data_IF_090420138350
#
_entry.id   IF_090420138350
#
_cell.length_a   1.000
_cell.length_b   1.000
_cell.length_c   1.000
_cell.angle_alpha   90.00
_cell.angle_beta   90.00
_cell.angle_gamma   90.00
#
_symmetry.space_group_name_H-M   'P 1'
#
loop_
_entity.id
_entity.type
_entity.pdbx_description
1 polymer ?
#
# COMPACT_ATOMS: atom_id res chain seq x y z
N UNK A 1 27.14 -26.38 -35.46
CA UNK A 1 25.75 -24.96 -34.12
C UNK A 1 25.64 -24.18 -34.70
N UNK A 2 24.46 -23.85 -35.52
CA UNK A 2 24.20 -22.35 -36.16
C UNK A 2 24.15 -21.17 -35.28
N UNK A 3 24.42 -19.93 -36.11
CA UNK A 3 24.34 -19.04 -35.11
C UNK A 3 23.05 -18.49 -34.73
N UNK A 4 22.30 -18.99 -35.53
CA UNK A 4 20.83 -18.38 -35.41
C UNK A 4 20.21 -19.21 -33.99
N UNK A 5 20.94 -20.41 -33.39
CA UNK A 5 20.37 -20.70 -31.91
C UNK A 5 20.37 -20.01 -30.85
N UNK A 6 21.57 -19.12 -30.89
CA UNK A 6 21.60 -18.11 -29.77
C UNK A 6 20.82 -16.89 -29.94
N UNK A 7 21.01 -16.11 -31.35
CA UNK A 7 19.72 -15.31 -31.44
C UNK A 7 18.08 -15.44 -30.67
N UNK A 8 17.99 -16.83 -31.16
CA UNK A 8 16.65 -16.90 -30.92
C UNK A 8 16.61 -17.67 -28.95
N UNK A 9 17.33 -18.02 -28.81
CA UNK A 9 17.27 -18.07 -27.36
C UNK A 9 17.46 -16.99 -26.54
N UNK A 10 17.97 -15.88 -27.00
CA UNK A 10 18.72 -13.99 -26.63
C UNK A 10 17.01 -13.38 -26.64
N UNK A 11 16.81 -13.72 -28.05
CA UNK A 11 14.59 -13.35 -27.84
C UNK A 11 13.79 -13.68 -26.87
N UNK A 12 13.80 -15.09 -26.63
CA UNK A 12 13.49 -16.08 -25.45
C UNK A 12 13.57 -15.45 -24.20
N UNK A 13 14.81 -15.13 -23.93
CA UNK A 13 15.69 -14.49 -22.60
C UNK A 13 15.05 -12.63 -22.85
N UNK A 14 14.85 -11.92 -23.78
CA UNK A 14 14.09 -10.93 -23.90
C UNK A 14 12.79 -10.32 -23.38
N UNK A 15 11.93 -11.37 -23.86
CA UNK A 15 10.92 -11.41 -23.96
C UNK A 15 10.15 -11.86 -22.40
N UNK A 16 10.57 -12.38 -21.60
CA UNK A 16 10.48 -12.66 -20.15
C UNK A 16 10.52 -11.21 -19.72
N UNK A 17 11.69 -10.28 -20.15
CA UNK A 17 12.31 -8.96 -19.06
C UNK A 17 11.36 -7.93 -19.98
N UNK A 18 10.32 -7.99 -21.00
CA UNK A 18 9.17 -6.90 -21.06
C UNK A 18 7.99 -7.49 -20.36
N UNK A 19 7.81 -8.57 -19.23
CA UNK A 19 6.70 -8.40 -18.08
C UNK A 19 6.58 -7.48 -17.35
N UNK A 20 6.43 -6.19 -17.52
CA UNK A 20 5.80 -5.10 -17.26
C UNK A 20 4.35 -5.19 -16.65
N UNK A 21 4.51 -6.87 -16.71
CA UNK A 21 2.71 -7.10 -16.28
C UNK A 21 2.29 -5.65 -15.41
N UNK A 22 1.44 -4.86 -15.77
CA UNK A 22 0.59 -3.89 -15.16
C UNK A 22 -0.55 -4.77 -14.54
N UNK A 23 0.06 -5.60 -13.87
CA UNK A 23 -1.09 -6.40 -12.86
C UNK A 23 -1.48 -5.42 -11.86
N UNK A 24 -2.77 -4.88 -12.31
CA UNK A 24 -3.82 -4.65 -11.55
C UNK A 24 -4.22 -5.34 -10.22
N UNK A 25 -2.96 -5.07 -9.50
CA UNK A 25 -3.02 -5.74 -8.00
C UNK A 25 -4.15 -4.60 -7.79
N UNK A 26 -5.29 -5.13 -6.73
CA UNK A 26 -6.64 -4.25 -6.54
C UNK A 26 -6.53 -4.44 -5.23
N UNK A 27 -5.74 -4.56 -4.73
CA UNK A 27 -5.48 -4.69 -2.98
C UNK A 27 -5.23 -3.38 -2.58
N UNK A 28 -4.80 -2.24 -3.32
CA UNK A 28 -4.36 -1.57 -3.06
C UNK A 28 -4.24 -0.77 -1.93
N UNK A 29 -5.57 -0.33 -1.25
CA UNK A 29 -5.80 0.18 -0.20
C UNK A 29 -6.22 -0.60 1.32
N UNK A 30 -6.22 -2.33 0.71
CA UNK A 30 -7.06 -3.08 1.68
C UNK A 30 -5.91 -3.90 2.74
N UNK A 31 -6.61 -3.90 3.52
CA UNK A 31 -5.89 -4.43 5.05
C UNK A 31 -6.52 -5.77 5.99
N UNK A 32 -6.13 -7.07 5.75
CA UNK A 32 -6.91 -7.71 7.12
C UNK A 32 -7.08 -6.61 8.27
N UNK A 33 -8.34 -7.15 9.46
CA UNK A 33 -8.94 -6.59 10.32
C UNK A 33 -7.45 -6.23 11.81
N UNK A 34 -6.90 -7.55 11.53
CA UNK A 34 -5.88 -7.85 12.59
C UNK A 34 -4.37 -7.18 12.24
N UNK A 35 -4.39 -6.20 11.03
CA UNK A 35 -3.40 -5.24 10.72
C UNK A 35 -3.97 -4.28 11.58
N UNK A 36 -2.66 -3.89 12.59
CA UNK A 36 -2.37 -2.40 13.43
C UNK A 36 -2.94 -1.62 12.62
N UNK A 37 -3.96 -0.30 13.14
CA UNK A 37 -3.66 0.66 12.64
C UNK A 37 -2.50 1.73 13.33
N UNK A 38 -1.86 2.57 13.44
CA UNK A 38 -1.18 3.17 13.50
C UNK A 38 -0.92 4.74 12.95
N UNK A 39 -1.00 5.58 13.95
CA UNK A 39 -0.04 6.91 14.12
C UNK A 39 0.53 7.00 13.13
N UNK A 40 0.16 7.67 11.95
CA UNK A 40 1.38 7.83 11.31
C UNK A 40 2.31 9.13 10.99
N UNK A 41 4.05 9.07 11.11
CA UNK A 41 4.67 10.48 10.78
C UNK A 41 4.87 9.51 9.22
N UNK A 42 3.76 11.21 8.84
CA UNK A 42 4.18 11.70 7.11
C UNK A 42 5.19 11.50 6.26
N UNK A 43 6.19 11.85 6.44
CA UNK A 43 7.35 11.82 5.65
C UNK A 43 7.93 10.13 5.76
N UNK A 44 8.27 9.50 7.06
CA UNK A 44 9.11 8.32 7.07
C UNK A 44 7.36 7.05 6.35
N UNK A 45 6.44 7.13 6.60
CA UNK A 45 5.44 6.43 5.89
C UNK A 45 5.49 6.25 3.98
N UNK A 46 5.26 7.67 3.79
CA UNK A 46 5.30 8.20 3.06
C UNK A 46 7.03 7.38 1.88
N UNK A 47 7.95 7.86 2.79
CA UNK A 47 9.09 7.06 2.24
C UNK A 47 9.27 5.33 1.90
N UNK A 48 8.89 4.88 2.65
CA UNK A 48 8.41 3.59 3.00
C UNK A 48 7.27 2.72 1.82
N UNK A 49 6.47 3.65 1.80
CA UNK A 49 5.49 3.40 0.67
C UNK A 49 6.06 3.34 -1.11
N UNK A 50 6.88 4.78 -1.24
CA UNK A 50 7.73 5.05 -2.11
C UNK A 50 8.86 3.84 -2.66
N UNK A 51 9.70 3.12 -1.22
CA UNK A 51 11.00 2.54 -1.43
C UNK A 51 9.59 0.76 -1.79
N UNK A 52 8.69 0.71 -1.24
CA UNK A 52 8.33 -0.09 -1.97
C UNK A 52 7.02 -0.64 -2.97
N UNK A 53 6.88 0.51 -3.25
CA UNK A 53 6.32 0.44 -4.68
C UNK A 53 7.31 0.44 -5.91
N UNK A 54 8.80 0.99 -5.37
CA UNK A 54 9.94 0.74 -6.20
C UNK A 54 10.70 -0.80 -6.30
N UNK A 55 9.62 -1.32 -5.84
CA UNK A 55 10.74 -3.13 -5.62
C UNK A 55 11.75 -3.29 -4.82
N UNK A 56 12.02 -2.06 -4.26
CA UNK A 56 13.16 -1.66 -3.12
C UNK A 56 13.73 -2.95 -1.89
N UNK A 57 12.10 -3.42 -1.40
CA UNK A 57 12.40 -4.60 -0.50
C UNK A 57 12.17 -5.45 -1.00
N UNK A 58 12.10 -5.81 -2.43
CA UNK A 58 12.18 -7.79 -2.40
C UNK A 58 13.33 -7.98 -2.68
N UNK A 59 13.40 -9.28 -2.18
CA UNK A 59 14.69 -9.93 -1.75
C UNK A 59 14.78 -9.94 -0.49
N UNK A 60 14.27 -9.09 0.53
CA UNK A 60 15.27 -8.58 1.80
C UNK A 60 14.26 -9.87 2.39
N UNK A 61 14.98 -10.44 3.92
CA UNK A 61 14.41 -10.51 4.53
C UNK A 61 13.35 -9.56 5.68
N UNK A 62 12.03 -9.85 5.83
CA UNK A 62 11.36 -9.41 6.53
C UNK A 62 11.79 -8.90 7.67
N UNK A 63 12.74 -9.26 8.67
CA UNK A 63 13.18 -8.81 9.66
C UNK A 63 14.07 -7.76 9.97
N UNK A 64 14.27 -6.94 8.23
CA UNK A 64 15.87 -6.27 7.83
C UNK A 64 14.54 -5.16 7.66
N UNK A 65 13.28 -4.71 7.24
CA UNK A 65 12.55 -4.05 6.98
C UNK A 65 12.13 -3.01 8.12
N UNK A 66 11.42 -2.01 7.92
CA UNK A 66 11.20 -1.35 9.15
C UNK A 66 10.19 -2.03 10.14
N UNK A 67 10.18 -1.70 10.99
CA UNK A 67 9.52 -2.57 12.26
C UNK A 67 8.07 -3.01 12.16
N UNK A 68 7.68 -1.91 11.69
CA UNK A 68 5.82 -1.82 11.96
C UNK A 68 5.32 -2.44 10.99
N UNK A 69 5.89 -3.07 9.53
CA UNK A 69 5.59 -3.54 8.00
C UNK A 69 5.94 -5.07 8.29
N UNK A 70 6.43 -5.31 9.55
CA UNK A 70 6.23 -7.09 10.08
C UNK A 70 5.70 -7.71 11.22
N UNK A 71 4.75 -6.39 12.29
CA UNK A 71 4.67 -6.78 12.91
C UNK A 71 3.17 -7.22 13.39
N UNK A 72 2.10 -7.70 12.35
CA UNK A 72 1.27 -7.98 12.44
C UNK A 72 1.06 -8.67 10.97
N UNK A 73 1.38 -10.16 10.46
CA UNK A 73 0.92 -10.91 9.71
C UNK A 73 -0.11 -12.00 9.65
N UNK A 74 -0.75 -12.24 8.12
CA UNK A 74 -1.76 -13.22 8.25
C UNK A 74 -0.51 -14.12 7.59
N UNK A 75 -0.51 -15.44 8.20
CA UNK A 75 -0.01 -16.96 6.98
C UNK A 75 -1.35 -17.27 6.03
N UNK A 76 -0.45 -17.54 5.00
CA UNK A 76 -1.16 -18.07 3.64
C UNK A 76 -0.78 -19.59 3.59
N UNK A 77 -1.85 -20.22 2.90
CA UNK A 77 -1.27 -21.53 2.49
C UNK A 77 0.13 -21.99 1.59
N UNK A 78 0.59 -22.96 1.78
CA UNK A 78 2.25 -23.37 1.48
C UNK A 78 3.63 -22.26 2.34
N UNK A 79 2.65 -22.09 3.78
CA UNK A 79 3.58 -21.34 4.41
C UNK A 79 3.94 -19.62 4.20
N UNK A 80 3.30 -19.11 3.33
CA UNK A 80 3.63 -17.77 3.04
C UNK A 80 3.09 -17.26 3.66
N UNK A 81 3.20 -15.61 3.47
CA UNK A 81 2.58 -14.53 5.33
C UNK A 81 1.92 -13.24 4.57
N UNK A 82 1.20 -12.22 4.58
CA UNK A 82 1.27 -11.11 4.18
C UNK A 82 0.94 -10.78 5.76
N UNK A 83 1.92 -9.23 5.52
CA UNK A 83 1.95 -8.46 6.39
C UNK A 83 1.49 -7.09 6.10
N UNK A 84 0.60 -6.38 7.08
CA UNK A 84 0.20 -4.94 6.09
C UNK A 84 0.30 -4.06 7.34
N UNK A 85 0.59 -2.79 6.76
CA UNK A 85 0.37 -1.82 8.08
C UNK A 85 -0.66 -0.65 7.47
N UNK A 86 -1.81 -0.15 8.44
CA UNK A 86 -1.76 0.81 7.91
C UNK A 86 -1.75 2.11 8.79
N UNK A 87 -1.26 3.48 8.32
CA UNK A 87 -0.59 4.63 9.26
C UNK A 87 -1.51 5.62 8.97
N UNK A 88 -2.25 6.20 9.51
CA UNK A 88 -2.79 7.41 10.14
C UNK A 88 -2.57 8.58 9.94
N UNK A 89 -2.22 9.41 9.39
CA UNK A 89 -1.86 10.81 9.44
C UNK A 89 -2.98 11.98 9.29
N UNK A 90 -2.33 12.98 10.05
CA UNK A 90 -3.65 14.57 10.04
C UNK A 90 -2.64 15.64 9.60
N UNK A 91 -3.02 16.49 8.87
CA UNK A 91 -2.83 17.47 7.99
C UNK A 91 -3.88 18.44 8.67
N UNK A 92 -3.52 19.90 9.11
CA UNK A 92 -4.26 20.72 9.44
C UNK A 92 -4.11 21.92 8.38
N UNK A 93 -5.12 22.50 7.91
CA UNK A 93 -5.17 23.62 6.42
C UNK A 93 -5.91 24.55 7.21
N UNK A 94 -5.64 26.10 6.89
CA UNK A 94 -6.96 27.31 7.13
C UNK A 94 -7.43 26.95 5.94
N UNK A 95 -8.47 26.78 6.09
CA UNK A 95 -9.52 27.33 4.71
C UNK A 95 -10.32 28.96 4.94
N UNK A 96 -10.26 29.61 3.45
CA UNK A 96 -11.84 30.32 3.94
C UNK A 96 -12.55 29.88 3.30
N UNK A 97 -14.04 29.55 4.11
CA UNK A 97 -15.21 29.31 4.27
C UNK A 97 -16.10 30.23 4.49
N UNK A 98 -17.15 30.00 4.24
CA UNK A 98 -18.47 30.76 4.18
C UNK A 98 -19.36 30.47 5.44
N UNK A 99 -18.95 30.90 6.87
CA UNK A 99 -20.10 29.84 7.78
C UNK A 99 -21.75 31.50 7.65
N UNK A 100 -22.76 30.53 8.01
CA UNK A 100 -24.20 31.54 8.51
C UNK A 100 -23.86 32.31 9.66
N UNK A 101 -23.82 33.68 10.03
CA UNK A 101 -23.46 33.73 11.44
C UNK A 101 -24.70 34.22 11.53
N UNK A 102 -25.39 33.38 12.56
CA UNK A 102 -27.09 33.55 12.93
C UNK A 102 -26.96 34.81 13.82
N UNK A 103 -26.02 35.69 14.67
CA UNK A 103 -26.01 36.64 15.44
C UNK A 103 -26.26 37.82 14.50
N UNK A 104 -25.70 38.26 13.31
CA UNK A 104 -25.71 38.73 11.70
C UNK A 104 -26.45 38.74 11.29
N UNK A 105 -27.43 37.87 11.30
CA UNK A 105 -28.04 36.98 9.91
C UNK A 105 -27.49 36.83 8.88
N UNK A 106 -25.98 36.99 8.14
CA UNK A 106 -25.60 37.04 6.95
C UNK A 106 -24.65 35.92 6.70
N UNK A 107 -24.10 35.29 5.50
CA UNK A 107 -23.19 34.48 5.38
C UNK A 107 -21.63 35.44 5.14
N UNK A 108 -20.61 35.04 6.13
CA UNK A 108 -19.35 35.62 6.87
C UNK A 108 -18.50 34.63 5.92
N UNK A 109 -17.25 34.75 5.49
CA UNK A 109 -15.68 34.45 5.12
C UNK A 109 -15.27 34.76 6.41
N UNK A 110 -15.17 33.38 6.78
CA UNK A 110 -14.20 33.21 8.35
C UNK A 110 -13.15 32.07 7.49
N UNK A 111 -11.94 32.27 8.31
CA UNK A 111 -10.71 31.72 8.56
C UNK A 111 -11.24 30.13 9.45
N UNK A 112 -11.08 29.10 8.80
CA UNK A 112 -11.32 27.63 9.52
C UNK A 112 -10.19 26.79 9.31
N UNK A 113 -9.66 26.20 10.69
CA UNK A 113 -8.84 24.91 10.38
C UNK A 113 -9.29 23.91 9.94
N UNK A 114 -9.24 23.26 9.01
CA UNK A 114 -9.80 21.74 8.61
C UNK A 114 -8.44 20.87 8.69
N UNK A 115 -9.39 19.50 9.58
CA UNK A 115 -8.39 18.25 9.40
C UNK A 115 -8.54 17.61 8.69
N UNK A 116 -7.86 17.43 7.81
CA UNK A 116 -7.82 16.14 6.76
C UNK A 116 -6.94 15.18 7.27
N UNK A 117 -7.76 13.85 6.94
CA UNK A 117 -6.95 12.72 7.36
C UNK A 117 -6.60 11.90 6.62
N UNK A 118 -5.37 11.67 6.41
CA UNK A 118 -4.56 10.50 5.39
C UNK A 118 -4.42 8.94 5.68
N UNK A 119 -4.39 8.42 5.08
CA UNK A 119 -4.42 6.94 5.38
C UNK A 119 -3.29 6.44 4.32
N UNK A 120 -2.23 5.61 5.39
CA UNK A 120 -1.33 4.77 4.10
C UNK A 120 -1.05 3.61 4.23
N UNK A 121 -1.65 2.70 3.12
CA UNK A 121 -1.74 1.42 3.45
C UNK A 121 -0.12 0.71 3.16
N UNK A 122 0.28 -0.21 3.61
CA UNK A 122 1.65 -0.90 2.82
C UNK A 122 1.30 -2.04 3.39
N UNK A 123 1.84 -3.42 2.18
CA UNK A 123 1.25 -4.51 2.16
C UNK A 123 2.41 -5.14 1.66
N UNK A 124 3.24 -5.83 2.40
CA UNK A 124 4.28 -6.70 2.51
C UNK A 124 4.24 -8.27 2.18
N UNK A 125 4.47 -9.13 0.98
CA UNK A 125 4.16 -10.32 0.73
C UNK A 125 5.49 -10.72 1.00
N UNK A 126 5.56 -12.35 1.67
CA UNK A 126 6.56 -13.20 2.60
C UNK A 126 6.41 -13.91 2.07
N UNK A 127 7.45 -14.76 1.34
CA UNK A 127 7.41 -16.34 1.43
C UNK A 127 7.50 -17.54 2.49
N UNK A 128 7.75 -18.45 2.51
CA UNK A 128 7.58 -19.41 3.38
C UNK A 128 8.99 -19.32 4.59
N UNK A 129 9.89 -19.03 3.56
CA UNK A 129 11.36 -18.61 3.85
C UNK A 129 11.84 -17.45 4.71
N UNK A 130 10.55 -16.33 4.73
CA UNK A 130 10.47 -14.89 5.32
C UNK A 130 11.13 -14.35 4.64
N UNK A 131 11.18 -14.36 3.57
CA UNK A 131 11.64 -13.52 2.34
C UNK A 131 10.65 -12.43 1.32
N UNK A 132 10.50 -11.35 1.44
CA UNK A 132 9.93 -10.30 0.63
C UNK A 132 9.70 -10.42 -0.55
N UNK A 133 8.85 -11.05 -1.58
CA UNK A 133 8.74 -11.25 -2.85
C UNK A 133 7.81 -10.01 -3.38
N UNK A 134 7.12 -9.52 -2.53
CA UNK A 134 6.63 -8.03 -3.49
C UNK A 134 5.91 -6.91 -2.31
N UNK A 135 5.62 -6.24 -2.52
CA UNK A 135 5.83 -5.26 -1.89
C UNK A 135 4.61 -4.22 -2.42
N UNK A 136 3.19 -3.50 -2.07
CA UNK A 136 2.39 -2.66 -2.54
C UNK A 136 2.49 -1.09 -1.36
N UNK A 137 2.17 -0.07 -1.90
CA UNK A 137 1.37 0.60 -0.80
C UNK A 137 0.57 1.85 -1.58
N UNK A 138 -0.35 2.11 -1.03
CA UNK A 138 -1.14 3.26 -1.67
C UNK A 138 -1.31 4.30 -0.54
N UNK A 139 -2.13 5.66 -0.75
CA UNK A 139 -2.40 6.46 -0.02
C UNK A 139 -3.93 7.09 -0.29
N UNK A 140 -4.51 7.36 0.38
CA UNK A 140 -5.79 8.00 0.27
C UNK A 140 -6.47 8.91 1.59
N UNK A 141 -7.37 9.65 0.89
CA UNK A 141 -8.09 10.27 1.89
C UNK A 141 -8.72 9.51 3.07
N UNK A 142 -8.86 9.56 4.23
CA UNK A 142 -9.45 8.51 5.42
C UNK A 142 -11.04 8.09 4.75
N UNK A 143 -11.81 8.69 4.76
CA UNK A 143 -13.27 8.99 4.14
C UNK A 143 -13.76 8.45 2.74
N UNK A 144 -12.57 7.78 2.15
CA UNK A 144 -13.43 7.40 0.49
C UNK A 144 -12.61 6.04 0.30
N UNK A 145 -12.02 5.69 0.53
CA UNK A 145 -11.08 4.60 -0.11
C UNK A 145 -10.91 3.38 0.06
N UNK A 146 -10.77 2.91 1.80
CA UNK A 146 -11.20 1.50 2.08
C UNK A 146 -11.99 0.49 1.87
N UNK A 147 -11.45 -0.40 1.30
CA UNK A 147 -12.69 -1.84 0.90
C UNK A 147 -12.71 -2.62 2.04
N UNK A 148 -13.90 -2.86 2.08
CA UNK A 148 -14.14 -3.96 3.53
C UNK A 148 -13.47 -5.35 3.28
N UNK A 149 -13.27 -5.69 1.80
CA UNK A 149 -12.88 -7.31 1.37
C UNK A 149 -11.59 -6.67 0.24
N UNK A 150 -10.80 -7.74 0.48
CA UNK A 150 -9.81 -7.50 -0.94
C UNK A 150 -10.83 -7.75 -2.10
N UNK A 151 -10.42 -7.17 -3.26
CA UNK A 151 -11.00 -7.00 -4.49
C UNK A 151 -10.99 -8.92 -4.90
N UNK A 152 -11.68 -9.59 -5.47
CA UNK A 152 -12.30 -10.62 -6.07
C UNK A 152 -10.96 -11.16 -7.18
N UNK A 153 -10.40 -12.20 -6.55
CA UNK A 153 -9.10 -12.49 -7.55
C UNK A 153 -7.53 -12.32 -7.41
N UNK A 154 -8.08 -11.23 -6.78
CA UNK A 154 -6.50 -10.66 -6.12
C UNK A 154 -5.67 -11.46 -5.41
N UNK A 155 -4.58 -11.04 -4.98
CA UNK A 155 -4.04 -12.30 -4.04
C UNK A 155 -4.12 -12.38 -2.54
N UNK A 156 -4.84 -11.06 -2.00
CA UNK A 156 -5.68 -10.46 -0.69
C UNK A 156 -6.74 -11.39 -0.80
N UNK A 157 -7.63 -11.60 -2.10
CA UNK A 157 -8.49 -12.34 -1.53
C UNK A 157 -8.55 -13.91 -1.88
N UNK A 158 -7.68 -14.39 -2.92
CA UNK A 158 -7.17 -15.74 -2.49
C UNK A 158 -6.58 -16.40 -0.92
N UNK A 159 -6.16 -15.46 -0.10
CA UNK A 159 -5.96 -15.80 1.16
C UNK A 159 -6.85 -16.17 2.25
N UNK A 160 -6.59 -17.07 2.47
CA UNK A 160 -7.28 -18.04 3.75
C UNK A 160 -8.48 -17.19 4.68
N UNK A 161 -9.46 -17.35 4.09
CA UNK A 161 -10.38 -16.48 5.11
C UNK A 161 -10.95 -17.02 6.65
N UNK A 162 -9.86 -16.43 7.76
CA UNK A 162 -9.99 -16.30 9.09
C UNK A 162 -11.58 -16.44 9.29
#
# INVERSE_FOLDING_TARGET
>A
MNKYNIALAMVFLLLTACGVMETFYSDTMWAPKSAPSMGGHYPEMRDNARRCNNGFYTGMSAKNIDPRMSQRCEKLDDGNSLCAVEAVDTRYETERRQEYDSVEKKYVTRYVTVTHYYVFMINTYINDKGIIYDCRAENAQYWWSKPESPKPGSLADRLPKN
#
